data_IF_508479504189
#
_entry.id   IF_508479504189
#
_cell.length_a   1.000
_cell.length_b   1.000
_cell.length_c   1.000
_cell.angle_alpha   90.00
_cell.angle_beta   90.00
_cell.angle_gamma   90.00
#
_symmetry.space_group_name_H-M   'P 1'
#
loop_
_entity.id
_entity.type
_entity.pdbx_description
1 polymer ?
#
# COMPACT_ATOMS: atom_id res chain seq x y z
N UNK A 1 -10.48 18.45 7.10
CA UNK A 1 -8.99 18.78 7.86
C UNK A 1 -8.16 19.01 6.44
N UNK A 2 -7.91 20.25 6.07
CA UNK A 2 -6.80 20.41 5.45
C UNK A 2 -5.66 19.78 5.25
N UNK A 3 -5.34 18.59 4.61
CA UNK A 3 -4.06 18.35 5.02
C UNK A 3 -2.99 19.23 4.79
N UNK A 4 -1.94 19.35 5.77
CA UNK A 4 -0.44 19.86 5.78
C UNK A 4 0.37 19.49 4.41
N UNK A 5 1.11 20.00 3.26
CA UNK A 5 1.84 19.41 3.06
C UNK A 5 3.13 18.37 3.44
N UNK A 6 3.59 17.05 3.21
CA UNK A 6 4.47 16.71 3.92
C UNK A 6 5.65 17.81 3.78
N UNK A 7 6.99 17.78 4.97
CA UNK A 7 8.27 18.31 4.66
C UNK A 7 8.71 18.15 3.54
N UNK A 8 9.27 19.09 2.54
CA UNK A 8 9.88 18.79 1.53
C UNK A 8 11.42 17.63 1.38
N UNK A 9 11.50 17.43 1.18
CA UNK A 9 12.31 16.22 0.67
C UNK A 9 13.74 16.73 0.14
N UNK A 10 15.00 16.77 0.76
CA UNK A 10 16.29 16.96 0.27
C UNK A 10 16.32 15.92 -1.09
N UNK A 11 17.50 16.17 -2.17
CA UNK A 11 16.91 15.49 -3.64
C UNK A 11 17.31 13.92 -3.86
N UNK A 12 18.14 13.87 -2.56
CA UNK A 12 18.83 12.34 -2.62
C UNK A 12 17.09 11.29 -2.25
N UNK A 13 16.54 11.88 -1.15
CA UNK A 13 15.15 11.32 -0.81
C UNK A 13 14.09 11.46 -1.35
N UNK A 14 14.26 12.49 -2.50
CA UNK A 14 12.88 12.84 -3.79
C UNK A 14 13.32 11.49 -4.85
N UNK A 15 14.79 11.28 -5.20
CA UNK A 15 15.00 10.32 -6.11
C UNK A 15 14.94 8.83 -5.57
N UNK A 16 15.20 8.53 -3.87
CA UNK A 16 14.42 7.32 -2.94
C UNK A 16 13.02 7.25 -3.54
N UNK A 17 12.61 7.90 -3.58
CA UNK A 17 10.74 7.45 -4.01
C UNK A 17 11.02 7.37 -5.19
N UNK A 18 11.47 8.04 -6.49
CA UNK A 18 11.17 7.85 -7.54
C UNK A 18 11.47 6.29 -7.56
N UNK A 19 12.58 6.06 -7.19
CA UNK A 19 12.81 4.78 -7.42
C UNK A 19 11.90 3.44 -7.13
N UNK A 20 11.77 4.16 -5.71
CA UNK A 20 10.61 3.06 -5.20
C UNK A 20 9.40 3.11 -5.50
N UNK A 21 8.55 4.02 -6.53
CA UNK A 21 7.64 4.21 -7.31
C UNK A 21 7.76 3.08 -8.72
N UNK A 22 8.90 3.56 -9.33
CA UNK A 22 9.38 2.98 -10.33
C UNK A 22 9.19 1.60 -10.63
N UNK A 23 9.58 0.63 -9.35
CA UNK A 23 10.20 -0.49 -8.94
C UNK A 23 8.59 -1.26 -8.44
N UNK A 24 7.84 -0.17 -7.53
CA UNK A 24 6.21 -0.46 -7.61
C UNK A 24 5.42 -0.65 -8.77
N UNK A 25 6.21 0.07 -9.69
CA UNK A 25 5.00 -0.09 -11.15
C UNK A 25 5.29 -1.08 -12.00
N UNK A 26 6.09 -1.85 -11.89
CA UNK A 26 6.07 -3.31 -12.07
C UNK A 26 5.55 -4.01 -11.57
N UNK A 27 5.01 -4.01 -10.73
CA UNK A 27 3.72 -4.97 -10.36
C UNK A 27 2.60 -5.38 -11.69
N UNK A 28 2.89 -6.28 -11.72
CA UNK A 28 1.65 -7.03 -12.70
C UNK A 28 0.55 -7.11 -12.64
N UNK A 29 -0.16 -6.93 -11.11
CA UNK A 29 -1.47 -7.13 -10.94
C UNK A 29 -2.01 -5.35 -10.84
N UNK A 30 -2.71 -5.20 -12.07
CA UNK A 30 -3.41 -4.24 -12.00
C UNK A 30 -4.86 -3.92 -11.52
N UNK A 31 -5.12 -2.55 -10.68
CA UNK A 31 -6.49 -2.19 -10.74
C UNK A 31 -6.62 -1.16 -10.88
N UNK A 32 -8.24 -0.79 -11.65
CA UNK A 32 -9.23 0.32 -11.87
C UNK A 32 -9.71 1.00 -10.92
N UNK A 33 -9.45 2.29 -10.85
CA UNK A 33 -9.70 3.62 -10.25
C UNK A 33 -10.42 4.15 -10.83
N UNK A 34 -11.87 4.56 -10.05
CA UNK A 34 -12.80 5.93 -10.90
C UNK A 34 -12.14 7.23 -10.90
N UNK A 35 -12.63 8.29 -11.16
CA UNK A 35 -12.91 9.59 -10.91
C UNK A 35 -12.27 10.03 -9.39
N UNK A 36 -12.30 9.26 -8.45
CA UNK A 36 -12.45 9.71 -6.61
C UNK A 36 -11.34 9.17 -6.20
N UNK A 37 -10.38 8.56 -7.48
CA UNK A 37 -9.80 7.45 -6.79
C UNK A 37 -9.63 6.12 -6.11
N UNK A 38 -10.60 6.06 -5.90
CA UNK A 38 -11.57 4.64 -5.14
C UNK A 38 -11.34 3.07 -6.19
N UNK A 39 -10.70 2.26 -5.71
CA UNK A 39 -10.72 1.03 -6.28
C UNK A 39 -12.65 0.66 -6.99
N UNK A 40 -12.96 0.70 -8.04
CA UNK A 40 -14.36 0.60 -8.56
C UNK A 40 -14.37 -1.20 -9.58
N UNK A 41 -13.41 -1.53 -9.56
CA UNK A 41 -13.36 -3.55 -9.64
C UNK A 41 -11.95 -3.44 -9.79
N UNK A 42 -11.30 -4.49 -8.90
CA UNK A 42 -10.83 -5.64 -9.81
C UNK A 42 -10.65 -7.04 -9.18
N UNK A 43 -10.33 -8.17 -9.98
CA UNK A 43 -9.64 -9.83 -9.74
C UNK A 43 -9.36 -9.68 -8.29
N UNK A 44 -9.95 -10.18 -7.21
CA UNK A 44 -9.43 -10.31 -5.83
C UNK A 44 -7.85 -10.13 -5.76
N UNK A 45 -8.00 -8.79 -5.13
CA UNK A 45 -6.33 -8.85 -4.60
C UNK A 45 -6.16 -9.90 -3.29
N UNK A 46 -6.82 -10.63 -2.95
CA UNK A 46 -6.36 -12.04 -2.00
C UNK A 46 -6.54 -13.42 -2.90
N UNK A 47 -6.91 -13.41 -4.29
CA UNK A 47 -7.15 -14.32 -5.49
C UNK A 47 -5.23 -14.46 -5.97
N UNK A 48 -4.83 -15.52 -5.91
CA UNK A 48 -3.90 -15.65 -6.53
C UNK A 48 -3.88 -15.55 -7.95
N UNK A 49 -2.75 -15.31 -8.86
CA UNK A 49 -3.22 -15.27 -10.09
C UNK A 49 -3.69 -16.41 -10.40
N UNK A 50 -4.98 -16.54 -11.19
CA UNK A 50 -4.98 -17.34 -12.51
C UNK A 50 -4.42 -16.78 -13.65
N UNK A 51 -3.68 -17.83 -14.30
CA UNK A 51 -3.02 -17.47 -15.24
C UNK A 51 -4.02 -18.05 -16.36
N UNK A 52 -3.61 -16.76 -17.82
CA UNK A 52 -4.52 -16.68 -18.70
C UNK A 52 -3.92 -17.19 -19.51
N UNK A 53 -3.72 -18.30 -20.47
CA UNK A 53 -3.24 -18.21 -21.69
C UNK A 53 -3.94 -17.27 -22.77
N UNK A 54 -2.75 -16.93 -23.35
CA UNK A 54 -2.98 -16.17 -25.29
C UNK A 54 -3.37 -17.32 -25.83
N UNK A 55 -4.98 -16.77 -25.91
CA UNK A 55 -5.06 -17.42 -27.44
C UNK A 55 -5.18 -16.05 -28.44
N UNK A 56 -4.33 -16.56 -29.98
CA UNK A 56 -4.23 -16.21 -30.61
C UNK A 56 -6.34 -16.21 -31.65
N UNK A 57 -6.67 -15.00 -32.02
CA UNK A 57 -7.21 -14.36 -33.09
C UNK A 57 -6.99 -13.49 -33.87
N UNK A 58 -6.44 -13.57 -34.99
CA UNK A 58 -6.77 -12.41 -36.49
C UNK A 58 -7.92 -12.61 -36.85
N UNK A 59 -8.42 -11.10 -36.94
CA UNK A 59 -9.75 -11.29 -38.58
C UNK A 59 -9.83 -10.04 -38.05
N UNK A 60 -9.54 -9.53 -39.75
CA UNK A 60 -9.57 -8.07 -40.59
C UNK A 60 -11.13 -8.05 -41.01
N UNK A 61 -11.61 -6.85 -40.50
CA UNK A 61 -11.98 -6.02 -42.51
C UNK A 61 -12.69 -5.05 -42.35
N UNK A 62 -12.79 -3.70 -42.86
CA UNK A 62 -12.68 -2.28 -43.17
C UNK A 62 -14.57 -1.78 -43.63
N UNK A 63 -14.62 -0.90 -42.78
CA UNK A 63 -16.16 -0.33 -43.66
C UNK A 63 -16.48 1.06 -42.99
N UNK A 64 -16.07 2.11 -42.82
CA UNK A 64 -16.66 3.49 -43.47
C UNK A 64 -17.78 3.64 -42.07
N UNK A 65 -17.07 5.47 -41.89
CA UNK A 65 -18.54 6.67 -42.13
C UNK A 65 -19.51 7.17 -41.19
N UNK A 66 -18.89 7.89 -40.62
CA UNK A 66 -19.30 9.15 -40.18
C UNK A 66 -21.10 9.40 -38.76
N UNK A 67 -20.86 9.59 -37.97
CA UNK A 67 -21.84 11.17 -37.63
C UNK A 67 -20.86 11.92 -36.67
N UNK A 68 -21.10 13.10 -36.09
CA UNK A 68 -20.91 13.85 -35.10
C UNK A 68 -22.14 13.70 -34.11
N UNK A 69 -21.49 13.43 -32.79
CA UNK A 69 -21.63 13.00 -31.58
C UNK A 69 -20.99 13.81 -30.62
N UNK A 70 -21.15 14.47 -29.79
CA UNK A 70 -21.15 15.22 -28.77
C UNK A 70 -20.86 13.75 -27.52
N UNK A 71 -19.45 13.32 -27.92
CA UNK A 71 -18.90 13.06 -26.41
C UNK A 71 -18.69 13.19 -25.52
N UNK A 72 -19.59 13.25 -24.28
CA UNK A 72 -19.25 13.24 -23.28
C UNK A 72 -17.93 12.36 -22.96
N UNK A 73 -16.99 13.66 -22.58
CA UNK A 73 -15.76 12.78 -22.21
C UNK A 73 -15.65 12.25 -20.59
N UNK A 74 -16.41 10.80 -20.88
CA UNK A 74 -16.72 9.96 -19.60
C UNK A 74 -15.05 9.71 -19.46
N UNK A 75 -15.11 10.49 -18.05
CA UNK A 75 -13.62 10.55 -17.33
C UNK A 75 -13.47 8.76 -17.32
N UNK A 76 -12.16 8.50 -18.32
CA UNK A 76 -11.32 7.29 -18.62
C UNK A 76 -10.99 6.35 -17.33
N UNK A 77 -11.71 5.44 -16.64
CA UNK A 77 -11.21 4.45 -15.87
C UNK A 77 -9.81 4.59 -15.61
N UNK A 78 -9.23 4.55 -14.40
CA UNK A 78 -7.34 4.28 -14.93
C UNK A 78 -7.23 3.24 -14.17
N UNK A 79 -6.33 2.83 -14.85
CA UNK A 79 -5.66 1.19 -14.45
C UNK A 79 -4.24 1.45 -14.12
N UNK A 80 -4.11 1.09 -12.85
CA UNK A 80 -2.78 1.22 -12.32
C UNK A 80 -2.19 0.13 -11.84
N UNK A 81 -0.78 -0.06 -11.39
CA UNK A 81 -0.31 -1.14 -10.80
C UNK A 81 -0.64 -1.26 -9.31
N UNK A 82 -1.17 -2.07 -8.74
CA UNK A 82 -1.49 -2.16 -7.44
C UNK A 82 -0.87 -1.65 -6.28
N UNK A 83 0.57 -2.34 -6.30
CA UNK A 83 1.40 -1.68 -5.34
C UNK A 83 2.10 0.11 -5.16
N UNK A 84 1.53 0.57 -6.43
CA UNK A 84 2.12 1.65 -7.05
C UNK A 84 1.04 2.26 -5.98
N UNK A 85 -0.60 2.04 -6.27
CA UNK A 85 -1.39 3.00 -6.06
C UNK A 85 -1.26 2.55 -4.22
N UNK A 86 -0.58 1.64 -3.53
CA UNK A 86 -0.61 1.23 -2.07
C UNK A 86 0.10 1.97 -1.62
N UNK A 87 1.64 2.07 -2.21
CA UNK A 87 2.46 3.41 -1.99
C UNK A 87 2.24 4.47 -1.97
N UNK A 88 1.40 4.80 -2.84
CA UNK A 88 0.74 6.42 -3.26
C UNK A 88 -0.23 6.77 -1.83
N UNK A 89 -1.14 5.52 -1.72
CA UNK A 89 -1.94 5.71 -0.22
C UNK A 89 -1.10 5.80 0.80
N UNK A 90 -0.35 5.23 1.24
CA UNK A 90 0.80 5.38 2.14
C UNK A 90 1.23 6.41 2.35
N UNK A 91 1.53 7.12 1.51
CA UNK A 91 2.50 8.87 1.59
C UNK A 91 0.91 9.48 1.77
N UNK A 92 -0.26 9.18 1.43
CA UNK A 92 -1.59 9.88 1.71
C UNK A 92 -2.28 9.80 2.84
N UNK A 93 -1.92 9.26 3.74
CA UNK A 93 -1.97 8.60 4.98
C UNK A 93 -1.19 9.51 5.63
N UNK A 94 -0.20 8.86 5.36
CA UNK A 94 1.40 10.15 6.45
C UNK A 94 1.14 11.21 6.39
N UNK A 95 0.73 12.11 5.30
CA UNK A 95 0.24 13.45 5.53
C UNK A 95 -0.60 14.03 6.57
N UNK A 96 -1.71 13.07 6.61
CA UNK A 96 -2.99 13.28 7.69
C UNK A 96 -2.32 12.83 8.86
N UNK A 97 -1.44 11.94 8.93
CA UNK A 97 -1.01 11.01 10.44
C UNK A 97 0.52 12.25 10.85
N UNK A 98 1.25 12.32 9.89
CA UNK A 98 2.81 12.84 10.54
C UNK A 98 2.65 14.16 9.50
N UNK A 99 2.40 14.71 9.24
CA UNK A 99 2.77 16.05 8.36
C UNK A 99 4.26 16.52 8.05
N UNK A 100 4.81 16.42 9.60
CA UNK A 100 6.49 16.72 9.85
C UNK A 100 7.34 15.25 9.80
N UNK A 101 6.54 14.28 9.31
CA UNK A 101 7.39 13.37 8.64
C UNK A 101 8.65 13.66 7.87
N UNK A 102 9.91 12.72 8.67
CA UNK A 102 11.06 12.82 8.63
C UNK A 102 11.58 12.17 7.17
N UNK A 103 12.30 13.08 6.45
CA UNK A 103 12.39 11.98 4.75
C UNK A 103 12.71 10.53 4.89
N UNK A 104 13.24 10.17 6.29
CA UNK A 104 13.40 8.61 6.44
C UNK A 104 11.71 8.06 5.99
N UNK A 105 11.24 8.03 7.11
CA UNK A 105 10.27 7.81 7.50
C UNK A 105 8.96 7.96 6.46
N UNK A 106 9.00 9.20 5.69
CA UNK A 106 8.83 9.05 4.05
C UNK A 106 8.99 8.42 3.07
N UNK A 107 10.30 7.89 3.14
CA UNK A 107 10.43 6.92 1.82
C UNK A 107 10.35 5.38 2.67
N UNK A 108 10.06 5.53 3.72
CA UNK A 108 9.75 3.66 4.43
C UNK A 108 8.19 3.51 4.53
N UNK A 109 7.88 4.41 4.38
CA UNK A 109 6.44 4.77 4.46
C UNK A 109 6.13 4.43 3.08
N UNK A 110 6.91 4.86 1.91
CA UNK A 110 6.83 4.55 0.51
C UNK A 110 7.15 3.20 0.12
N UNK A 111 7.78 2.56 0.64
CA UNK A 111 8.35 1.52 0.28
C UNK A 111 7.40 0.21 1.32
N UNK A 112 6.64 0.78 2.14
CA UNK A 112 5.68 -0.38 2.40
C UNK A 112 5.12 -1.47 1.11
N UNK A 113 5.10 -2.34 1.64
CA UNK A 113 5.12 -4.10 0.83
C UNK A 113 5.91 -4.00 -0.57
N UNK A 114 6.91 -3.54 -0.19
CA UNK A 114 8.11 -3.29 -1.61
C UNK A 114 8.34 -4.69 -2.26
N UNK A 115 8.01 -5.23 -3.02
CA UNK A 115 7.69 -5.98 -4.40
C UNK A 115 6.91 -7.11 -3.39
N UNK A 116 6.16 -7.30 -2.94
CA UNK A 116 5.63 -7.96 -2.18
C UNK A 116 4.45 -9.11 -3.22
N UNK A 117 4.25 -8.41 -3.65
CA UNK A 117 3.61 -9.83 -5.49
C UNK A 117 4.63 -10.83 -5.78
N UNK A 118 6.16 -10.47 -5.48
CA UNK A 118 7.05 -11.86 -5.76
C UNK A 118 6.78 -12.90 -4.65
N UNK A 119 6.27 -12.50 -3.72
CA UNK A 119 6.04 -13.44 -2.87
C UNK A 119 4.24 -13.73 -2.45
N UNK A 120 3.90 -14.18 -3.18
CA UNK A 120 2.30 -14.76 -3.36
C UNK A 120 1.98 -14.95 -1.68
N UNK A 121 0.85 -14.86 -0.66
CA UNK A 121 0.47 -15.83 0.72
C UNK A 121 0.33 -17.21 0.36
N UNK A 122 -0.20 -17.67 -0.98
CA UNK A 122 -0.40 -19.15 -1.15
C UNK A 122 0.92 -20.18 -1.64
N UNK A 123 1.90 -19.40 -1.74
CA UNK A 123 3.38 -20.12 -1.35
C UNK A 123 3.68 -20.66 0.37
N UNK A 124 3.01 -20.56 1.13
CA UNK A 124 3.10 -20.79 2.78
C UNK A 124 2.03 -21.40 2.68
N UNK A 125 2.04 -22.38 3.79
CA UNK A 125 0.48 -23.33 4.56
C UNK A 125 -0.51 -22.30 4.73
N UNK A 126 -1.80 -22.80 5.12
CA UNK A 126 -2.45 -22.30 5.10
C UNK A 126 -3.15 -22.55 7.09
N UNK A 127 -1.88 -22.35 7.88
CA UNK A 127 -2.08 -21.98 9.06
C UNK A 127 -1.63 -20.58 9.37
N UNK A 128 -1.87 -20.38 10.95
CA UNK A 128 -1.44 -19.40 11.44
C UNK A 128 0.69 -18.82 12.33
N UNK A 129 0.92 -20.60 12.02
CA UNK A 129 2.36 -20.19 12.05
C UNK A 129 2.92 -19.87 10.51
N UNK A 130 2.30 -20.52 9.11
CA UNK A 130 2.17 -20.07 8.31
C UNK A 130 2.33 -18.65 7.64
N UNK A 131 0.94 -18.05 8.00
CA UNK A 131 1.00 -16.66 7.93
C UNK A 131 1.84 -15.77 8.37
N UNK A 132 2.32 -15.99 10.19
CA UNK A 132 3.54 -15.31 10.58
C UNK A 132 4.82 -15.85 9.99
N UNK A 133 5.07 -16.84 9.68
CA UNK A 133 6.36 -17.28 8.61
C UNK A 133 6.57 -16.14 7.16
N UNK A 134 5.21 -16.46 6.66
CA UNK A 134 5.14 -15.39 5.73
C UNK A 134 5.30 -14.19 5.53
N UNK A 135 4.94 -13.20 6.82
CA UNK A 135 4.77 -11.99 6.90
C UNK A 135 5.82 -11.05 7.62
N UNK A 136 6.88 -12.01 8.44
CA UNK A 136 8.41 -12.10 8.59
C UNK A 136 9.08 -11.88 7.09
N UNK A 137 8.80 -13.09 6.40
CA UNK A 137 9.94 -13.35 5.19
C UNK A 137 9.65 -12.30 4.42
N UNK A 138 7.96 -11.47 3.66
CA UNK A 138 8.46 -10.59 3.31
C UNK A 138 9.06 -9.04 3.56
N UNK A 139 8.85 -9.09 5.07
CA UNK A 139 9.19 -7.69 5.92
C UNK A 139 10.66 -7.39 5.75
N UNK A 140 11.54 -8.57 6.16
CA UNK A 140 13.22 -8.61 5.56
C UNK A 140 13.19 -8.91 4.10
N UNK A 141 12.53 -9.19 3.44
CA UNK A 141 12.92 -9.11 1.90
C UNK A 141 12.42 -7.63 0.97
N UNK A 142 11.98 -7.53 1.91
CA UNK A 142 11.09 -5.64 1.02
C UNK A 142 11.96 -4.66 1.65
N UNK A 143 12.69 -4.77 3.24
CA UNK A 143 14.17 -3.97 3.50
C UNK A 143 15.30 -4.39 2.78
N UNK A 144 15.33 -5.40 2.79
CA UNK A 144 16.64 -6.26 1.91
C UNK A 144 17.01 -5.26 0.36
N UNK A 145 15.48 -5.68 0.25
CA UNK A 145 15.17 -5.26 -1.69
C UNK A 145 15.75 -3.29 -1.99
N UNK A 146 15.21 -2.99 -0.78
CA UNK A 146 15.31 -1.45 -0.38
C UNK A 146 16.35 -1.09 -0.48
N UNK A 147 17.18 -1.58 0.69
CA UNK A 147 18.97 -1.20 0.94
C UNK A 147 19.50 -1.45 -0.54
N UNK A 148 19.15 -2.18 -0.93
CA UNK A 148 20.05 -3.04 -2.03
C UNK A 148 19.91 -1.96 -2.93
N UNK A 149 18.54 -1.30 -3.77
CA UNK A 149 18.19 -0.28 -4.47
C UNK A 149 18.48 1.17 -4.20
N UNK A 150 18.51 1.55 -3.35
CA UNK A 150 18.90 2.72 -2.54
C UNK A 150 21.22 2.98 -2.72
N UNK A 151 21.39 1.89 -2.34
CA UNK A 151 23.20 1.66 -2.80
C UNK A 151 23.01 1.81 -4.13
N UNK A 152 22.44 0.30 -4.96
CA UNK A 152 22.69 0.51 -6.51
C UNK A 152 23.14 1.88 -7.10
N UNK A 153 22.06 3.19 -6.59
CA UNK A 153 22.00 4.05 -6.97
C UNK A 153 23.65 5.07 -6.80
N UNK A 154 23.88 5.14 -5.55
CA UNK A 154 25.02 5.77 -4.99
C UNK A 154 26.17 4.72 -5.75
N UNK A 155 26.32 3.26 -6.04
CA UNK A 155 27.15 3.20 -7.00
C UNK A 155 27.30 3.67 -8.37
N UNK A 156 26.00 3.72 -8.94
CA UNK A 156 25.80 4.58 -10.33
C UNK A 156 26.14 5.71 -10.49
N UNK A 157 25.32 6.50 -9.83
CA UNK A 157 26.42 8.07 -9.23
C UNK A 157 26.61 8.44 -8.32
N UNK A 158 28.09 8.28 -8.12
CA UNK A 158 29.08 8.76 -6.81
C UNK A 158 28.96 10.28 -6.56
N UNK A 159 28.60 10.73 -7.32
CA UNK A 159 28.91 12.25 -7.57
C UNK A 159 27.58 13.16 -6.90
N UNK A 160 26.80 12.16 -7.16
CA UNK A 160 24.68 12.62 -6.92
C UNK A 160 24.71 12.66 -4.99
N UNK A 161 24.00 13.70 -4.91
CA UNK A 161 23.54 13.44 -2.86
C UNK A 161 23.19 11.77 -3.06
N UNK A 162 23.63 11.53 -2.19
CA UNK A 162 23.41 10.36 -1.71
C UNK A 162 23.11 10.08 -0.46
N UNK A 163 21.95 9.14 0.25
CA UNK A 163 21.20 8.73 1.21
C UNK A 163 22.48 8.30 2.00
N UNK A 164 22.79 8.76 3.03
CA UNK A 164 23.59 8.24 4.53
C UNK A 164 23.08 6.91 4.89
N UNK A 165 24.69 5.56 4.74
CA UNK A 165 24.11 4.87 5.59
C UNK A 165 23.26 4.65 6.61
N UNK A 166 23.40 5.30 7.65
CA UNK A 166 22.58 5.30 8.88
C UNK A 166 20.93 5.54 8.29
N UNK A 167 20.77 6.62 7.42
CA UNK A 167 19.35 6.87 7.04
C UNK A 167 18.68 5.60 6.08
N UNK A 168 19.63 4.53 5.33
CA UNK A 168 19.27 3.36 4.77
C UNK A 168 18.96 2.30 5.65
N UNK A 169 19.97 2.02 6.34
CA UNK A 169 19.78 1.26 7.59
C UNK A 169 18.64 1.45 8.70
N UNK A 170 18.23 2.65 8.74
CA UNK A 170 17.01 3.25 9.61
C UNK A 170 15.76 2.40 8.87
N UNK A 171 15.62 3.40 7.39
CA UNK A 171 14.56 2.92 6.19
C UNK A 171 14.11 0.99 6.55
N UNK A 172 15.94 0.42 6.54
CA UNK A 172 15.11 -1.11 6.46
C UNK A 172 14.59 -1.76 7.63
N UNK A 173 15.00 -0.93 8.76
CA UNK A 173 14.53 -1.07 10.34
C UNK A 173 13.21 -0.81 10.25
N UNK A 174 12.37 0.43 9.94
CA UNK A 174 10.84 1.17 9.68
C UNK A 174 10.28 -0.24 8.51
N UNK A 175 11.38 -0.37 7.59
CA UNK A 175 9.96 -2.08 7.13
C UNK A 175 9.97 -2.61 7.37
N UNK A 176 11.41 -3.01 8.53
CA UNK A 176 10.76 -4.61 9.31
C UNK A 176 9.96 -4.37 10.07
N UNK A 177 9.38 -2.88 11.10
CA UNK A 177 9.02 -2.85 11.84
C UNK A 177 9.22 -2.85 13.22
N UNK A 178 10.47 -2.40 13.13
CA UNK A 178 11.58 -2.59 14.39
C UNK A 178 11.01 -1.73 15.40
N UNK A 179 11.13 -2.47 16.74
CA UNK A 179 10.67 -0.90 18.06
C UNK A 179 9.44 -0.80 17.97
N UNK A 180 8.29 -1.43 17.23
CA UNK A 180 6.77 -1.38 17.44
C UNK A 180 6.52 -1.35 18.76
N UNK A 181 5.49 -0.61 18.91
CA UNK A 181 5.41 -0.77 20.21
C UNK A 181 6.01 -0.52 21.65
N UNK A 182 6.88 0.13 20.96
CA UNK A 182 8.63 0.69 22.12
C UNK A 182 7.98 2.00 22.45
N UNK A 183 7.90 2.56 23.47
CA UNK A 183 7.93 3.91 23.92
C UNK A 183 8.86 5.05 23.02
N UNK A 184 9.90 4.47 22.88
CA UNK A 184 11.05 5.29 22.60
C UNK A 184 10.79 5.68 20.58
N UNK A 185 10.02 4.92 19.93
CA UNK A 185 10.18 4.29 18.35
C UNK A 185 9.12 5.22 17.79
N UNK A 186 8.67 5.96 18.06
CA UNK A 186 7.63 6.90 17.29
C UNK A 186 7.47 6.80 16.30
N UNK A 187 8.27 6.99 14.91
CA UNK A 187 8.08 6.39 13.40
C UNK A 187 7.97 5.06 13.03
N UNK A 188 8.09 3.76 13.65
CA UNK A 188 8.11 3.17 13.69
C UNK A 188 5.75 2.61 14.04
N UNK A 189 5.82 3.52 15.05
CA UNK A 189 4.29 3.27 15.08
C UNK A 189 3.65 4.29 14.54
N UNK A 190 3.99 5.30 13.74
CA UNK A 190 3.63 6.56 12.60
C UNK A 190 3.19 5.16 11.84
N UNK A 191 4.31 4.46 10.97
CA UNK A 191 4.32 3.38 9.78
C UNK A 191 3.30 2.30 9.91
N UNK A 192 2.97 2.34 11.45
CA UNK A 192 2.33 0.84 11.57
C UNK A 192 0.63 1.72 11.28
N UNK A 193 0.63 2.88 12.18
CA UNK A 193 -0.91 3.53 11.74
C UNK A 193 -1.01 3.81 10.34
N UNK A 194 -0.54 4.56 9.76
CA UNK A 194 -0.50 4.77 8.26
C UNK A 194 -0.75 3.40 7.58
N UNK A 195 -0.45 2.09 7.78
CA UNK A 195 -0.28 0.64 7.02
C UNK A 195 -1.64 0.13 7.40
N UNK A 196 -2.22 0.47 8.67
CA UNK A 196 -3.68 0.06 8.98
C UNK A 196 -4.84 1.02 8.65
N UNK A 197 -4.33 2.73 8.14
CA UNK A 197 -5.47 3.69 7.72
C UNK A 197 -5.71 3.19 6.22
N UNK A 198 -4.52 2.90 5.44
CA UNK A 198 -4.29 2.19 4.28
C UNK A 198 -5.39 1.01 3.96
N UNK A 199 -5.43 -0.11 4.92
CA UNK A 199 -6.41 -1.38 5.12
C UNK A 199 -8.02 -0.79 5.37
N UNK A 200 -8.08 0.16 5.81
CA UNK A 200 -9.52 0.45 6.57
C UNK A 200 -9.82 1.52 5.03
N UNK A 201 -9.31 2.09 4.78
CA UNK A 201 -9.37 3.49 3.22
C UNK A 201 -10.05 2.35 1.87
N UNK A 202 -9.18 1.41 1.33
CA UNK A 202 -8.47 1.06 0.63
C UNK A 202 -8.55 -0.88 0.15
N UNK A 203 -8.66 -1.33 1.58
CA UNK A 203 -8.53 -2.73 1.13
C UNK A 203 -9.92 -3.65 2.40
N UNK A 204 -9.92 -3.06 3.46
CA UNK A 204 -11.20 -3.31 4.30
C UNK A 204 -12.78 -4.26 2.89
N UNK A 205 -13.16 -3.39 2.41
CA UNK A 205 -14.50 -3.80 1.81
C UNK A 205 -14.27 -4.83 1.24
N UNK A 206 -13.18 -5.03 0.32
CA UNK A 206 -13.05 -5.69 -0.62
C UNK A 206 -12.43 -7.30 0.56
N UNK A 207 -11.73 -6.79 1.73
CA UNK A 207 -11.13 -8.36 2.31
C UNK A 207 -12.92 -9.00 3.01
N UNK A 208 -13.36 -7.74 3.55
CA UNK A 208 -14.53 -8.43 4.03
C UNK A 208 -15.46 -9.25 3.21
N UNK A 209 -16.05 -8.93 1.53
CA UNK A 209 -16.71 -9.36 1.24
C UNK A 209 -15.81 -10.59 0.39
N UNK A 210 -14.28 -10.96 0.17
CA UNK A 210 -13.93 -11.78 -0.58
C UNK A 210 -13.85 -12.81 1.27
N UNK A 211 -13.44 -12.23 1.98
CA UNK A 211 -12.54 -14.00 2.78
C UNK A 211 -13.82 -14.89 3.37
N UNK A 212 -14.77 -15.25 2.72
CA UNK A 212 -16.08 -15.79 3.31
C UNK A 212 -15.57 -16.62 5.12
N UNK A 213 -15.27 -15.27 5.17
CA UNK A 213 -15.43 -15.43 7.12
C UNK A 213 -16.44 -15.18 7.76
N UNK A 214 -16.72 -15.87 9.13
CA UNK A 214 -18.40 -14.96 9.94
C UNK A 214 -17.66 -13.72 10.39
N UNK A 215 -18.50 -12.91 10.35
CA UNK A 215 -18.58 -11.58 11.45
C UNK A 215 -17.66 -11.68 12.80
N UNK A 216 -17.87 -12.45 13.40
CA UNK A 216 -17.28 -12.71 14.79
C UNK A 216 -15.95 -12.43 14.10
N UNK A 217 -15.26 -13.06 12.95
CA UNK A 217 -13.80 -13.27 12.84
C UNK A 217 -13.14 -12.08 12.21
N UNK A 218 -14.29 -11.51 11.67
CA UNK A 218 -14.22 -9.76 10.95
C UNK A 218 -14.05 -8.87 12.18
N UNK A 219 -14.74 -9.01 12.75
CA UNK A 219 -14.54 -8.52 14.31
C UNK A 219 -13.38 -8.75 15.26
N UNK A 220 -12.93 -9.59 14.84
CA UNK A 220 -11.65 -10.19 16.00
C UNK A 220 -10.15 -9.79 15.22
N UNK A 221 -10.56 -9.25 13.73
CA UNK A 221 -9.42 -9.12 12.79
C UNK A 221 -9.26 -7.45 12.95
N UNK A 222 -10.53 -6.57 13.07
CA UNK A 222 -10.59 -5.68 13.74
C UNK A 222 -10.11 -4.85 14.55
N UNK A 223 -10.51 -5.44 15.88
CA UNK A 223 -10.25 -5.38 17.07
C UNK A 223 -8.60 -5.76 17.24
N UNK A 224 -7.64 -6.38 16.63
CA UNK A 224 -6.29 -6.89 16.41
C UNK A 224 -5.52 -5.86 15.16
N UNK A 225 -6.15 -5.20 14.45
CA UNK A 225 -6.01 -4.00 13.44
C UNK A 225 -6.15 -2.64 14.56
N UNK A 226 -6.74 -2.25 15.37
CA UNK A 226 -7.12 -1.35 16.30
C UNK A 226 -6.11 -1.38 17.11
N UNK A 227 -5.78 -2.51 17.89
CA UNK A 227 -4.80 -2.69 18.94
C UNK A 227 -3.47 -2.41 18.52
N UNK A 228 -3.39 -2.25 16.85
CA UNK A 228 -1.69 -2.17 16.87
C UNK A 228 -1.39 -0.30 16.76
N UNK A 229 -2.84 0.30 16.43
CA UNK A 229 -2.65 1.92 16.40
C UNK A 229 -2.49 2.65 17.61
N UNK A 230 -1.48 3.16 17.37
CA UNK A 230 -1.68 4.72 18.53
C UNK A 230 -3.38 5.14 18.38
N UNK A 231 -3.29 6.31 19.47
CA UNK A 231 -4.59 6.79 19.90
C UNK A 231 -5.12 7.77 18.60
N UNK A 232 -3.66 8.56 18.07
CA UNK A 232 -3.49 9.26 16.72
C UNK A 232 -4.42 8.81 15.45
N UNK A 233 -3.55 7.53 15.13
CA UNK A 233 -3.90 6.57 14.67
C UNK A 233 -5.58 6.54 14.59
N UNK A 234 -6.10 5.62 15.61
CA UNK A 234 -7.49 5.16 15.94
C UNK A 234 -8.71 6.83 15.65
N UNK A 235 -7.73 7.92 16.18
CA UNK A 235 -8.74 9.20 16.03
C UNK A 235 -8.63 9.26 14.33
N UNK A 236 -8.16 9.46 13.28
CA UNK A 236 -7.81 9.35 12.62
C UNK A 236 -8.80 8.03 11.74
N UNK A 237 -8.78 6.91 11.69
CA UNK A 237 -9.50 5.99 11.71
C UNK A 237 -10.76 5.87 11.96
N UNK A 238 -11.64 6.39 12.97
CA UNK A 238 -12.78 7.43 13.54
C UNK A 238 -13.03 8.51 12.41
N UNK A 239 -12.43 8.78 11.99
CA UNK A 239 -12.91 10.44 10.99
C UNK A 239 -13.10 9.72 9.76
N UNK A 240 -12.66 8.72 9.55
CA UNK A 240 -12.76 8.04 8.10
C UNK A 240 -14.22 8.17 7.46
N UNK A 241 -14.46 8.40 5.96
CA UNK A 241 -16.01 7.95 5.45
C UNK A 241 -15.64 6.26 4.97
N UNK A 242 -15.96 5.70 5.89
CA UNK A 242 -16.03 3.94 6.00
C UNK A 242 -17.80 3.85 4.71
N UNK A 243 -17.72 2.40 3.90
CA UNK A 243 -18.80 2.18 3.49
C UNK A 243 -19.55 1.70 5.34
N UNK A 244 -21.13 1.69 4.93
CA UNK A 244 -21.85 1.29 6.01
C UNK A 244 -21.75 -0.06 7.05
N UNK A 245 -21.23 -0.90 6.18
CA UNK A 245 -20.85 -2.57 6.38
C UNK A 245 -19.87 -1.92 7.38
N UNK A 246 -18.55 -1.61 7.01
CA UNK A 246 -17.21 -1.41 7.57
C UNK A 246 -17.66 -0.42 8.65
N UNK A 247 -18.56 0.72 8.82
CA UNK A 247 -18.75 1.82 9.80
C UNK A 247 -19.37 0.40 11.12
N UNK A 248 -20.02 -0.12 10.48
CA UNK A 248 -21.02 -1.44 11.83
C UNK A 248 -19.78 -2.54 12.20
N UNK A 249 -19.22 -3.06 11.46
CA UNK A 249 -18.17 -3.83 12.05
C UNK A 249 -17.01 -3.21 12.59
N UNK A 250 -16.37 -1.75 12.36
CA UNK A 250 -15.40 -1.16 13.64
C UNK A 250 -16.35 -0.89 14.87
N UNK A 251 -17.84 -0.64 14.53
CA UNK A 251 -18.64 -0.18 15.94
C UNK A 251 -18.72 -1.73 16.95
N UNK A 252 -19.12 -2.67 16.32
CA UNK A 252 -18.83 -3.87 16.96
C UNK A 252 -17.74 -4.70 17.26
N UNK A 253 -16.51 -3.97 16.64
CA UNK A 253 -15.03 -4.27 17.19
C UNK A 253 -14.61 -3.57 18.54
N UNK A 254 -15.21 -2.06 18.49
CA UNK A 254 -14.93 -1.19 19.76
C UNK A 254 -15.99 -1.28 20.90
N UNK A 255 -17.42 -1.99 19.87
CA UNK A 255 -18.19 -2.63 21.98
C UNK A 255 -17.56 -3.97 22.68
N UNK A 256 -17.74 -3.74 23.44
CA UNK A 256 -16.73 -4.60 24.30
C UNK A 256 -17.42 -5.81 23.93
#
# INVERSE_FOLDING_TARGET
MAAGLLTDLPPAYERALRLIDQAHAEDPRRIRLDASGKVVQETSIFSAAAGSSVGSAAASSAGKGGQDGDEEEKEKEKEVPYELHYAQKMTRWLRLRCPEASPVLQVACRAQHFRRWEMPRDTFPKTRPGYLTWRAKQKSQAAQKVTELLQQQHQQDPAGDALPQSDIDRIAALIRKEGLGREDSDETQVLEDVACLVFLDDQFDDFESAAKVDEDKMVGLLRKTWGKMSADGQKLALGMELSERARELVAKALSD
#
